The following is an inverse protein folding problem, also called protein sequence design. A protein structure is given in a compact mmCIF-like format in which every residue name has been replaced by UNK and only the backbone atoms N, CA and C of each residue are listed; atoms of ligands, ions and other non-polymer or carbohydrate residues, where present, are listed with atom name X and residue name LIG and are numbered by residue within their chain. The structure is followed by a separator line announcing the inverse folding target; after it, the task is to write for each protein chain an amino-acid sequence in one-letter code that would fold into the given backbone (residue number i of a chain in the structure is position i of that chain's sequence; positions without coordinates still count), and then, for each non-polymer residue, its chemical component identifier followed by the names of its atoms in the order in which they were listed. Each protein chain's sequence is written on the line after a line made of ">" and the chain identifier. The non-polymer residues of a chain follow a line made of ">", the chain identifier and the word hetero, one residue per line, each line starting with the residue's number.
data_IF_003224975087
#
_entry.id   IF_003224975087
#
_cell.length_a   1.000
_cell.length_b   1.000
_cell.length_c   1.000
_cell.angle_alpha   90.00
_cell.angle_beta   90.00
_cell.angle_gamma   90.00
#
_symmetry.space_group_name_H-M   'P 1'
#
loop_
_entity.id
_entity.type
_entity.pdbx_description
1 polymer ?
#
# COMPACT_ATOMS: atom_id res chain seq x y z
N UNK A 1 -11.60 -11.26 -0.02
CA UNK A 1 -9.88 -11.66 -0.24
C UNK A 1 -9.55 -11.76 1.07
N UNK A 2 -8.55 -12.70 1.56
CA UNK A 2 -8.04 -12.83 2.48
C UNK A 2 -6.60 -12.17 3.00
N UNK A 3 -6.48 -11.58 3.99
CA UNK A 3 -4.89 -11.15 4.37
C UNK A 3 -3.89 -11.72 3.50
N UNK A 4 -4.12 -13.12 3.87
CA UNK A 4 -3.24 -14.16 3.99
C UNK A 4 -2.39 -14.21 2.10
N UNK A 5 -3.32 -14.21 1.32
CA UNK A 5 -3.25 -13.98 -0.56
C UNK A 5 -2.51 -12.61 -0.69
N UNK A 6 -2.85 -11.66 -0.36
CA UNK A 6 -1.55 -10.59 -0.51
C UNK A 6 -0.11 -10.77 -0.25
N UNK A 7 -0.28 -11.65 1.05
CA UNK A 7 1.27 -11.59 1.87
C UNK A 7 1.91 -13.08 0.94
N UNK A 8 1.32 -13.54 0.35
CA UNK A 8 1.71 -14.85 -0.39
C UNK A 8 1.89 -14.33 -1.67
N UNK A 9 1.40 -13.50 -2.30
CA UNK A 9 1.38 -12.37 -3.53
C UNK A 9 2.65 -11.84 -3.02
N UNK A 10 3.11 -10.93 -2.14
CA UNK A 10 4.05 -10.00 -2.16
C UNK A 10 4.89 -10.51 -1.76
N UNK A 11 5.65 -11.97 -0.86
CA UNK A 11 6.26 -12.42 -0.28
C UNK A 11 6.75 -13.45 -1.65
N UNK A 12 6.11 -14.19 -2.33
CA UNK A 12 6.82 -14.52 -4.17
C UNK A 12 7.34 -13.70 -4.93
N UNK A 13 6.90 -12.54 -5.03
CA UNK A 13 7.48 -11.66 -6.11
C UNK A 13 8.83 -10.60 -5.56
N UNK A 14 9.07 -10.27 -4.36
CA UNK A 14 10.28 -9.19 -4.27
C UNK A 14 9.70 -7.92 -4.39
N UNK A 15 8.21 -7.75 -4.52
CA UNK A 15 7.79 -6.62 -6.08
C UNK A 15 7.26 -5.60 -5.04
N UNK A 16 7.54 -5.23 -3.90
CA UNK A 16 7.12 -3.70 -3.70
C UNK A 16 8.13 -2.90 -3.63
N UNK A 17 7.99 -1.77 -3.78
CA UNK A 17 9.11 -0.93 -3.41
C UNK A 17 7.86 0.67 -3.19
N UNK A 18 8.61 1.53 -1.69
CA UNK A 18 7.97 2.56 -1.43
C UNK A 18 9.11 3.73 -1.55
N UNK A 19 8.59 4.40 -2.40
CA UNK A 19 9.42 5.58 -2.37
C UNK A 19 8.75 6.95 -1.89
N UNK A 20 9.69 7.56 -1.24
CA UNK A 20 9.63 8.57 -0.18
C UNK A 20 10.01 9.71 -1.13
N UNK A 21 8.84 11.01 -1.19
CA UNK A 21 9.12 12.06 -1.65
C UNK A 21 9.11 13.35 -0.56
N UNK A 22 10.80 13.88 -0.56
CA UNK A 22 11.03 14.82 0.25
C UNK A 22 10.93 15.96 0.10
N UNK A 23 10.26 16.35 -0.71
CA UNK A 23 10.19 17.62 -1.55
C UNK A 23 8.54 17.37 -2.41
N UNK A 24 8.12 18.47 -2.32
CA UNK A 24 7.02 18.64 -3.36
C UNK A 24 7.54 19.24 -5.31
N UNK A 25 6.87 18.94 -6.15
CA UNK A 25 5.69 17.99 -6.45
C UNK A 25 6.13 16.38 -5.92
N UNK A 26 5.24 15.80 -5.32
CA UNK A 26 5.48 14.12 -5.16
C UNK A 26 5.61 13.15 -6.01
N UNK A 27 4.79 14.07 -6.75
CA UNK A 27 4.92 13.03 -8.49
C UNK A 27 6.59 13.03 -8.74
N UNK A 28 7.31 14.09 -8.87
CA UNK A 28 8.71 14.20 -9.04
C UNK A 28 9.24 12.68 -9.29
N UNK A 29 9.05 11.94 -7.90
CA UNK A 29 9.29 10.89 -7.43
C UNK A 29 8.99 9.59 -7.93
N UNK A 30 8.13 9.75 -8.81
CA UNK A 30 7.94 8.45 -9.59
C UNK A 30 8.65 7.79 -11.01
N UNK A 31 9.41 9.04 -11.15
CA UNK A 31 10.51 9.35 -12.17
C UNK A 31 11.66 8.48 -11.53
N UNK A 32 12.09 8.19 -10.35
CA UNK A 32 12.90 7.23 -9.62
C UNK A 32 12.42 5.81 -9.97
N UNK A 33 11.14 5.76 -9.82
CA UNK A 33 10.46 3.99 -10.23
C UNK A 33 10.72 3.85 -11.53
N UNK A 34 10.34 4.63 -12.24
CA UNK A 34 10.70 4.74 -14.20
C UNK A 34 11.82 4.09 -14.30
N UNK A 35 12.66 4.94 -13.61
CA UNK A 35 14.37 4.81 -13.87
C UNK A 35 14.37 3.06 -13.71
N UNK A 36 14.32 2.84 -12.39
CA UNK A 36 14.30 1.25 -12.02
C UNK A 36 13.87 0.33 -13.05
N UNK A 37 12.51 0.17 -13.12
CA UNK A 37 11.64 -0.36 -14.21
C UNK A 37 12.30 -0.22 -16.00
N UNK A 38 12.69 0.73 -16.39
CA UNK A 38 13.31 1.05 -17.81
C UNK A 38 14.49 0.45 -17.44
N UNK A 39 15.22 0.44 -16.98
CA UNK A 39 16.90 -0.11 -16.96
C UNK A 39 16.88 -1.48 -16.99
N UNK A 40 15.68 -1.90 -16.09
CA UNK A 40 15.54 -3.21 -16.22
C UNK A 40 14.85 -3.89 -17.63
N UNK A 41 13.82 -2.91 -18.31
CA UNK A 41 13.07 -3.73 -19.32
C UNK A 41 12.68 -2.83 -19.80
N UNK A 42 13.31 -2.26 -20.48
CA UNK A 42 12.66 -1.14 -21.89
C UNK A 42 11.12 -0.71 -22.18
N UNK A 43 10.38 -2.29 -22.55
CA UNK A 43 9.52 -2.11 -23.21
C UNK A 43 8.32 -2.71 -22.52
N UNK A 44 8.50 -2.65 -20.74
CA UNK A 44 7.75 -2.81 -19.95
C UNK A 44 6.48 -1.78 -19.81
N UNK A 45 5.47 -2.32 -19.82
CA UNK A 45 4.45 -1.32 -19.81
C UNK A 45 4.24 -0.50 -17.97
N UNK A 46 4.00 0.76 -18.40
CA UNK A 46 3.71 1.62 -16.81
C UNK A 46 2.08 1.90 -16.76
N UNK A 47 1.93 1.44 -15.61
CA UNK A 47 0.70 2.26 -15.51
C UNK A 47 0.89 3.09 -14.08
N UNK A 48 0.29 4.51 -14.38
CA UNK A 48 0.20 5.50 -12.80
C UNK A 48 -0.89 5.24 -12.64
N UNK A 49 -1.35 4.67 -10.98
CA UNK A 49 -2.36 4.41 -10.67
C UNK A 49 -2.66 6.26 -9.43
N UNK A 50 -3.88 6.70 -9.44
CA UNK A 50 -4.46 7.47 -8.13
C UNK A 50 -5.29 7.07 -7.80
N UNK A 51 -6.25 7.71 -6.86
CA UNK A 51 -7.16 6.93 -6.19
C UNK A 51 -8.67 8.15 -6.63
N UNK A 52 -7.80 9.48 -7.68
CA UNK A 52 -9.09 10.34 -7.94
C UNK A 52 -8.61 11.18 -9.29
N UNK A 53 -9.18 11.08 -10.03
CA UNK A 53 -8.56 11.72 -11.54
C UNK A 53 -8.32 12.97 -11.11
N UNK A 54 -8.19 13.57 -10.56
CA UNK A 54 -7.14 15.23 -10.34
C UNK A 54 -5.70 14.64 -9.92
N UNK A 55 -5.12 13.44 -9.56
CA UNK A 55 -4.16 12.93 -8.96
C UNK A 55 -3.57 13.01 -10.61
N UNK A 56 -4.08 12.47 -11.71
CA UNK A 56 -3.55 13.19 -12.67
C UNK A 56 -2.99 14.59 -13.63
N UNK A 57 -3.88 15.36 -12.80
CA UNK A 57 -3.35 17.17 -12.99
C UNK A 57 -2.31 17.07 -12.17
N UNK A 58 -2.38 16.31 -11.05
CA UNK A 58 -0.87 16.56 -10.01
C UNK A 58 0.31 15.86 -10.51
N UNK A 59 0.50 15.29 -11.34
CA UNK A 59 1.69 15.19 -12.28
C UNK A 59 2.28 15.97 -13.06
N UNK A 60 1.55 16.58 -13.70
CA UNK A 60 1.68 17.92 -14.19
C UNK A 60 2.25 19.31 -13.39
N UNK A 61 2.32 19.11 -11.98
CA UNK A 61 2.97 19.73 -11.28
C UNK A 61 4.09 19.55 -11.08
N UNK A 62 5.09 18.20 -11.55
CA UNK A 62 6.14 17.94 -11.89
C UNK A 62 6.31 18.59 -13.27
N UNK A 63 7.50 19.72 -14.01
CA UNK A 63 7.76 19.51 -15.19
C UNK A 63 8.07 19.03 -15.93
N UNK A 64 8.18 17.66 -15.48
CA UNK A 64 8.76 16.52 -16.07
C UNK A 64 7.44 15.70 -16.92
N UNK A 65 5.95 15.71 -16.57
CA UNK A 65 4.92 15.07 -17.05
C UNK A 65 3.97 15.71 -17.58
N UNK A 66 3.59 15.44 -18.68
CA UNK A 66 2.64 15.95 -19.43
C UNK A 66 1.45 15.23 -19.07
N UNK A 67 -0.08 15.73 -19.00
CA UNK A 67 -1.05 14.51 -18.89
C UNK A 67 -2.39 14.52 -19.78
N UNK A 68 -2.96 13.84 -20.55
CA UNK A 68 -3.97 14.26 -21.68
C UNK A 68 -5.51 13.65 -20.63
N UNK A 69 -6.16 13.92 -19.92
CA UNK A 69 -7.45 13.38 -19.54
C UNK A 69 -8.03 12.58 -20.57
N UNK A 70 -8.03 13.18 -21.43
CA UNK A 70 -9.48 12.66 -22.95
C UNK A 70 -9.18 10.91 -22.83
N UNK A 71 -7.67 10.36 -22.91
CA UNK A 71 -7.61 9.22 -23.33
C UNK A 71 -6.46 8.90 -21.85
N UNK A 72 -6.39 9.46 -21.09
CA UNK A 72 -5.43 8.94 -19.81
C UNK A 72 -3.76 8.80 -19.68
N UNK A 73 -3.53 9.58 -21.40
CA UNK A 73 -2.14 9.27 -21.78
C UNK A 73 -1.48 10.48 -20.93
N UNK A 74 -0.34 9.60 -20.78
CA UNK A 74 1.18 10.54 -19.95
C UNK A 74 2.54 10.43 -20.42
N UNK A 75 2.90 11.75 -20.71
CA UNK A 75 4.29 11.05 -21.04
C UNK A 75 5.24 12.19 -20.08
N UNK A 76 6.49 11.79 -20.67
CA UNK A 76 7.15 12.18 -19.58
C UNK A 76 8.46 12.86 -20.11
N UNK A 77 9.06 13.60 -20.30
CA UNK A 77 9.94 14.40 -20.81
C UNK A 77 11.64 13.63 -20.35
N UNK A 78 11.78 13.06 -19.41
CA UNK A 78 12.90 12.20 -19.14
C UNK A 78 12.92 10.67 -19.86
N UNK A 79 11.99 10.78 -20.21
CA UNK A 79 11.41 9.14 -21.01
C UNK A 79 10.41 9.30 -22.16
N UNK A 80 11.29 10.15 -23.23
CA UNK A 80 9.84 10.88 -24.35
C UNK A 80 9.54 9.73 -25.36
N UNK A 81 10.11 8.82 -25.20
CA UNK A 81 9.90 7.48 -26.15
C UNK A 81 9.28 6.42 -25.55
N UNK A 82 8.82 6.89 -24.10
CA UNK A 82 7.90 5.71 -23.18
C UNK A 82 6.12 6.45 -22.46
N UNK A 83 5.54 6.32 -23.53
CA UNK A 83 4.10 6.09 -23.23
C UNK A 83 3.65 5.80 -21.93
N UNK A 84 3.32 6.22 -21.50
CA UNK A 84 2.59 5.87 -19.78
C UNK A 84 0.78 6.00 -19.68
N UNK A 85 0.47 5.45 -19.17
CA UNK A 85 -1.11 5.44 -18.94
C UNK A 85 -1.67 5.74 -17.56
N UNK A 86 -2.27 7.02 -17.06
CA UNK A 86 -2.97 7.09 -15.83
C UNK A 86 -4.54 6.94 -15.75
N UNK A 87 -4.74 6.15 -14.80
CA UNK A 87 -5.99 5.57 -14.30
C UNK A 87 -6.26 6.01 -12.42
N UNK A 88 -7.25 6.01 -12.55
CA UNK A 88 -7.53 5.83 -11.00
C UNK A 88 -7.70 4.23 -10.67
N UNK A 89 -8.14 4.01 -9.82
CA UNK A 89 -7.66 2.75 -9.14
C UNK A 89 -9.15 1.69 -9.41
N UNK A 90 -10.53 2.45 -9.09
CA UNK A 90 -11.66 1.96 -10.14
C UNK A 90 -11.79 2.05 -11.36
N UNK A 91 -10.81 2.84 -12.37
CA UNK A 91 -11.22 1.91 -13.77
C UNK A 91 -10.33 1.16 -13.93
N UNK A 92 -8.93 0.72 -13.15
CA UNK A 92 -7.91 -0.50 -13.58
C UNK A 92 -8.41 -1.72 -13.09
N UNK A 93 -9.79 -1.95 -12.39
CA UNK A 93 -9.88 -3.13 -12.21
C UNK A 93 -10.31 -3.74 -13.38
N UNK A 94 -9.61 -5.20 -13.42
CA UNK A 94 -9.83 -6.42 -14.41
C UNK A 94 -8.46 -6.23 -14.87
N UNK A 95 -7.65 -5.04 -15.31
CA UNK A 95 -7.09 -5.01 -16.07
C UNK A 95 -5.66 -5.17 -15.68
N UNK A 96 -4.46 -5.47 -16.72
CA UNK A 96 -2.97 -5.74 -15.70
C UNK A 96 -2.10 -5.42 -16.20
N UNK A 97 -0.72 -4.40 -15.88
CA UNK A 97 0.19 -3.86 -16.44
C UNK A 97 1.62 -4.59 -16.12
N UNK A 98 2.90 -4.50 -16.60
CA UNK A 98 3.73 -5.36 -16.54
C UNK A 98 4.24 -4.70 -15.04
N UNK A 99 4.60 -2.98 -14.85
CA UNK A 99 4.12 -2.34 -13.56
C UNK A 99 3.54 -1.57 -13.31
N UNK A 100 3.32 -1.50 -12.37
CA UNK A 100 2.34 0.02 -11.70
C UNK A 100 3.55 1.17 -10.31
N UNK A 101 2.86 1.93 -10.91
CA UNK A 101 3.42 3.19 -9.77
C UNK A 101 2.23 3.76 -9.14
N UNK A 102 1.81 3.35 -7.90
CA UNK A 102 0.51 4.52 -7.00
C UNK A 102 1.42 5.76 -6.71
N UNK A 103 0.21 6.67 -7.10
CA UNK A 103 1.17 7.82 -7.05
C UNK A 103 -0.07 8.72 -6.06
N UNK A 104 0.60 10.01 -5.05
CA UNK A 104 -0.15 10.64 -4.37
C UNK A 104 -1.03 9.66 -3.06
N UNK A 105 -0.18 8.87 -2.41
CA UNK A 105 -0.64 7.84 -1.02
C UNK A 105 -0.19 8.80 -0.33
N UNK A 106 -0.67 9.91 0.17
CA UNK A 106 -0.60 10.23 1.04
C UNK A 106 -1.75 10.95 2.24
N UNK A 107 -1.72 10.50 3.48
CA UNK A 107 -2.33 11.11 4.63
C UNK A 107 -3.51 12.60 4.26
N UNK A 108 -4.31 12.57 3.68
CA UNK A 108 -4.94 14.01 3.77
C UNK A 108 -6.18 13.14 3.50
N UNK A 109 -7.92 14.18 3.35
CA UNK A 109 -9.10 14.26 3.02
C UNK A 109 -8.91 13.18 1.48
N UNK A 110 -7.86 14.45 0.91
CA UNK A 110 -8.43 13.29 -0.33
C UNK A 110 -7.27 12.71 -1.10
N UNK A 111 -6.55 11.56 0.16
CA UNK A 111 -5.44 10.65 0.05
C UNK A 111 -6.29 9.33 -0.54
N UNK A 112 -4.94 8.69 0.16
CA UNK A 112 -5.37 6.87 0.03
C UNK A 112 -4.89 6.43 1.33
N UNK A 113 -5.65 5.98 2.24
CA UNK A 113 -7.26 6.29 1.93
C UNK A 113 -7.54 7.18 1.90
N UNK A 114 -9.07 7.59 1.39
CA UNK A 114 -9.91 8.41 1.54
C UNK A 114 -10.51 8.51 2.60
N UNK A 115 -10.66 9.70 3.29
CA UNK A 115 -11.15 9.86 4.51
C UNK A 115 -12.49 10.96 4.49
N UNK A 116 -12.89 11.41 3.51
CA UNK A 116 -14.17 11.71 3.05
C UNK A 116 -15.25 10.74 3.27
N UNK A 117 -15.85 10.95 4.20
CA UNK A 117 -16.90 10.38 4.80
C UNK A 117 -17.86 10.43 3.73
N UNK A 118 -18.91 8.69 3.56
CA UNK A 118 -20.14 8.82 2.66
C UNK A 118 -20.65 9.46 3.51
N UNK A 119 -22.31 9.56 2.53
CA UNK A 119 -23.43 10.64 3.62
C UNK A 119 -23.90 10.01 4.10
N UNK A 120 -24.18 9.95 5.39
CA UNK A 120 -24.68 9.62 6.92
C UNK A 120 -26.07 8.76 6.14
N UNK A 121 -26.74 8.78 5.44
CA UNK A 121 -28.14 8.15 4.78
C UNK A 121 -27.76 6.69 4.17
N UNK A 122 -26.51 7.04 3.58
CA UNK A 122 -25.96 5.13 2.49
C UNK A 122 -25.61 4.35 4.42
N UNK A 123 -25.47 5.11 5.33
CA UNK A 123 -25.40 3.95 6.72
C UNK A 123 -26.45 3.34 6.85
N UNK A 124 -27.39 3.57 6.70
CA UNK A 124 -28.66 2.82 6.39
C UNK A 124 -29.42 2.32 5.67
N UNK A 125 -28.35 2.39 4.41
CA UNK A 125 -29.00 1.58 3.29
C UNK A 125 -28.10 0.32 3.13
N UNK A 126 -27.00 0.53 3.83
CA UNK A 126 -25.60 -0.61 3.69
C UNK A 126 -25.36 -0.92 4.67
N UNK A 127 -25.48 -2.39 5.18
CA UNK A 127 -24.63 -2.62 6.44
C UNK A 127 -23.46 -3.27 6.31
N UNK A 128 -23.09 -1.59 6.58
CA UNK A 128 -21.58 -1.53 6.74
C UNK A 128 -20.88 -2.30 7.46
N UNK A 129 -19.84 -3.21 7.85
CA UNK A 129 -18.91 -4.34 8.56
C UNK A 129 -18.21 -3.05 9.41
N UNK A 130 -18.60 -2.29 10.39
CA UNK A 130 -18.05 -1.13 11.11
C UNK A 130 -16.02 -2.22 11.63
N UNK A 131 -16.63 -3.22 11.72
CA UNK A 131 -15.40 -4.08 12.26
C UNK A 131 -13.97 -3.34 11.59
N UNK A 132 -13.57 -3.24 10.42
CA UNK A 132 -12.24 -2.75 9.73
C UNK A 132 -12.78 -1.47 9.08
N UNK A 133 -11.40 -0.63 9.89
CA UNK A 133 -11.44 1.19 9.73
C UNK A 133 -11.03 0.73 7.71
N UNK A 134 -11.58 1.94 7.48
CA UNK A 134 -11.45 2.02 5.52
C UNK A 134 -11.41 0.87 4.89
N UNK A 135 -12.19 0.21 5.11
CA UNK A 135 -12.66 -1.75 4.36
C UNK A 135 -12.71 -1.08 3.30
N UNK A 136 -13.63 -0.69 2.69
CA UNK A 136 -13.59 -0.24 0.80
C UNK A 136 -12.17 0.61 0.41
N UNK A 137 -11.87 1.19 1.39
CA UNK A 137 -10.69 1.74 1.01
C UNK A 137 -9.38 0.56 0.89
N UNK A 138 -9.73 -0.27 1.79
CA UNK A 138 -8.55 -1.39 1.82
C UNK A 138 -8.57 -2.24 0.69
N UNK A 139 -9.58 -2.33 0.25
CA UNK A 139 -10.20 -2.85 -0.94
C UNK A 139 -9.44 -2.61 -2.58
N UNK A 140 -9.77 -1.18 -2.69
CA UNK A 140 -9.09 -0.99 -3.56
C UNK A 140 -7.96 -0.22 -3.31
N UNK A 141 -7.20 -0.34 -2.49
CA UNK A 141 -5.52 -0.44 -2.23
C UNK A 141 -5.25 -1.88 -2.51
N UNK A 142 -5.47 -3.07 -2.23
CA UNK A 142 -5.47 -4.70 -2.92
C UNK A 142 -5.45 -4.65 -4.49
N UNK A 143 -6.88 -3.96 -4.99
CA UNK A 143 -7.20 -3.72 -6.49
C UNK A 143 -5.68 -3.19 -7.21
N UNK A 144 -5.03 -1.62 -6.18
CA UNK A 144 -4.14 -1.18 -6.67
C UNK A 144 -2.74 -2.00 -6.63
N UNK A 145 -2.83 -2.74 -5.93
CA UNK A 145 -1.19 -3.62 -5.53
C UNK A 145 -0.74 -5.17 -6.68
N UNK A 146 -2.45 -5.20 -6.80
CA UNK A 146 -2.53 -6.20 -7.81
C UNK A 146 -2.89 -6.57 -9.22
N UNK A 147 -3.06 -5.11 -9.55
CA UNK A 147 -3.02 -4.42 -11.32
C UNK A 147 -1.33 -4.92 -11.94
N UNK A 148 -0.47 -5.31 -11.22
CA UNK A 148 1.01 -5.68 -11.62
C UNK A 148 1.39 -6.85 -11.81
N UNK A 149 1.90 -7.79 -13.01
CA UNK A 149 2.22 -8.41 -13.31
C UNK A 149 3.78 -8.56 -12.49
N UNK A 150 4.49 -7.56 -12.62
CA UNK A 150 5.90 -7.49 -12.10
C UNK A 150 6.09 -6.85 -11.01
N UNK A 151 6.19 -5.55 -10.99
CA UNK A 151 6.58 -4.50 -9.79
C UNK A 151 5.06 -3.61 -9.29
N UNK A 152 5.09 -3.28 -8.23
CA UNK A 152 4.49 -1.87 -7.62
C UNK A 152 5.56 -1.37 -7.09
N UNK A 153 5.04 0.38 -7.43
CA UNK A 153 5.84 1.20 -6.57
C UNK A 153 4.82 1.83 -5.69
N UNK A 154 5.15 2.48 -4.77
CA UNK A 154 4.54 3.40 -4.47
C UNK A 154 4.64 4.81 -3.82
N UNK A 155 4.56 5.86 -4.10
CA UNK A 155 4.80 7.21 -4.26
C UNK A 155 4.36 7.98 -2.74
N UNK A 156 5.21 8.00 -1.86
CA UNK A 156 4.49 8.83 -0.46
C UNK A 156 5.24 9.91 -0.23
N UNK A 157 4.59 11.00 0.30
CA UNK A 157 5.60 12.14 1.37
C UNK A 157 5.76 11.44 2.53
N UNK A 158 7.20 12.06 2.85
CA UNK A 158 7.68 11.63 4.14
C UNK A 158 6.95 11.84 5.30
N UNK A 159 6.68 13.53 5.56
CA UNK A 159 5.82 13.88 6.13
C UNK A 159 4.42 13.35 6.58
N UNK A 160 4.03 13.13 5.80
CA UNK A 160 2.40 12.37 5.81
C UNK A 160 1.91 11.11 4.48
N UNK A 161 3.43 10.52 5.61
CA UNK A 161 2.45 9.09 4.10
C UNK A 161 1.68 8.62 4.76
N UNK A 162 0.52 7.87 4.01
CA UNK A 162 -0.83 6.99 3.58
C UNK A 162 -0.58 5.89 4.84
N UNK A 163 -1.77 6.19 5.29
CA UNK A 163 -1.68 5.22 6.77
C UNK A 163 -1.36 3.37 6.25
N UNK A 164 -2.29 3.12 4.99
CA UNK A 164 -1.76 1.85 4.74
C UNK A 164 0.25 1.57 4.28
N UNK A 165 0.25 2.61 3.95
CA UNK A 165 2.34 2.67 3.33
C UNK A 165 2.75 2.83 5.08
N UNK A 166 2.38 3.21 5.92
CA UNK A 166 2.48 2.87 7.03
C UNK A 166 3.01 1.33 7.86
N UNK A 167 1.22 0.97 7.67
CA UNK A 167 0.78 -0.30 8.20
C UNK A 167 1.88 -1.77 7.26
N UNK A 168 2.15 -1.27 6.23
CA UNK A 168 3.01 -1.74 5.06
C UNK A 168 4.86 -1.63 6.11
N UNK A 169 4.81 -1.00 5.92
CA UNK A 169 6.37 -0.68 6.61
C UNK A 169 6.21 -1.58 7.87
N UNK A 170 5.65 -1.16 8.77
CA UNK A 170 5.40 -1.74 10.04
C UNK A 170 5.21 -3.06 9.98
N UNK A 171 4.52 -3.98 9.05
CA UNK A 171 4.03 -5.01 9.17
C UNK A 171 4.76 -6.18 8.08
N UNK A 172 5.95 -5.61 7.19
CA UNK A 172 6.45 -6.28 6.07
C UNK A 172 7.98 -6.01 5.92
N UNK A 173 8.86 -6.35 6.74
CA UNK A 173 10.08 -5.77 6.44
C UNK A 173 10.80 -6.38 5.16
N UNK A 174 10.57 -7.21 3.99
CA UNK A 174 10.74 -7.14 3.02
C UNK A 174 10.59 -6.23 1.90
N UNK A 175 9.93 -5.35 2.52
CA UNK A 175 9.54 -4.05 1.45
C UNK A 175 10.57 -3.27 1.63
N UNK A 176 10.78 -3.11 0.36
CA UNK A 176 12.11 -1.83 -0.30
C UNK A 176 11.95 -0.68 0.28
N UNK A 177 12.37 0.14 1.49
CA UNK A 177 12.09 1.60 1.15
C UNK A 177 13.56 2.59 0.25
N UNK A 178 12.65 3.34 -0.33
CA UNK A 178 13.79 4.02 -0.63
C UNK A 178 13.80 5.90 -0.23
N UNK A 179 14.47 6.37 1.00
CA UNK A 179 14.25 7.13 1.66
C UNK A 179 13.87 6.64 3.34
N UNK A 180 13.05 7.83 3.81
CA UNK A 180 13.72 7.55 5.56
C UNK A 180 11.43 7.76 5.42
N UNK A 181 11.24 7.23 6.73
CA UNK A 181 9.72 7.87 7.37
C UNK A 181 10.22 8.64 8.47
N UNK A 182 9.41 9.51 8.61
CA UNK A 182 9.78 10.12 9.86
C UNK A 182 9.29 9.45 11.10
N UNK A 183 8.04 8.99 11.33
CA UNK A 183 7.77 8.49 12.27
C UNK A 183 7.19 6.47 12.25
N UNK A 184 7.93 6.39 11.52
CA UNK A 184 7.96 4.76 11.21
C UNK A 184 9.02 4.10 11.49
N UNK A 185 9.00 3.21 12.81
CA UNK A 185 10.40 2.53 12.87
C UNK A 185 9.87 0.93 11.91
N UNK A 186 10.76 1.04 11.39
CA UNK A 186 10.83 -0.42 10.31
C UNK A 186 10.64 -1.47 11.24
N UNK A 187 9.94 -2.46 10.93
CA UNK A 187 10.22 -3.81 12.27
C UNK A 187 11.47 -4.56 11.54
N UNK A 188 12.41 -4.31 11.74
CA UNK A 188 13.67 -4.84 11.30
C UNK A 188 13.84 -6.13 12.24
N UNK A 189 13.01 -7.05 12.90
CA UNK A 189 12.58 -8.13 13.58
C UNK A 189 12.35 -8.93 12.90
N UNK A 190 13.16 -10.56 12.78
CA UNK A 190 12.15 -11.31 12.26
C UNK A 190 11.48 -11.67 12.10
N UNK A 191 10.57 -11.81 11.28
CA UNK A 191 8.92 -12.28 11.18
C UNK A 191 8.46 -13.02 11.94
N UNK A 192 7.99 -13.19 13.23
CA UNK A 192 7.63 -13.88 14.37
C UNK A 192 6.54 -14.97 13.64
N UNK A 193 7.08 -16.07 14.03
CA UNK A 193 5.90 -17.30 13.33
C UNK A 193 5.00 -17.71 14.76
N UNK A 194 3.67 -17.99 14.52
CA UNK A 194 2.77 -18.71 15.56
C UNK A 194 3.81 -19.72 15.82
N UNK A 195 3.85 -19.94 17.08
CA UNK A 195 4.28 -21.61 17.53
C UNK A 195 3.34 -22.74 17.45
N UNK A 196 1.86 -22.42 17.11
CA UNK A 196 0.82 -22.86 16.96
C UNK A 196 0.65 -24.04 15.36
N UNK A 197 0.63 -22.96 14.49
CA UNK A 197 0.94 -23.15 13.16
C UNK A 197 1.87 -22.74 12.43
N UNK A 198 2.69 -21.88 12.73
CA UNK A 198 3.90 -21.67 12.14
C UNK A 198 3.81 -19.62 10.93
N UNK A 199 2.05 -19.69 10.97
CA UNK A 199 1.98 -18.15 10.14
C UNK A 199 2.03 -17.24 11.54
N UNK A 200 2.16 -16.35 10.55
CA UNK A 200 3.18 -14.84 11.03
C UNK A 200 2.49 -13.81 12.23
N UNK A 201 2.73 -13.65 13.23
CA UNK A 201 2.41 -12.71 14.12
C UNK A 201 1.73 -11.48 13.88
N UNK A 202 1.01 -11.05 14.11
CA UNK A 202 0.73 -9.45 14.40
C UNK A 202 0.22 -9.03 15.51
N UNK A 203 1.49 -7.78 15.58
CA UNK A 203 1.17 -6.85 17.03
C UNK A 203 -0.04 -5.94 16.88
N UNK A 204 -0.78 -6.15 17.90
CA UNK A 204 -2.37 -5.59 18.06
C UNK A 204 -2.02 -4.84 18.96
N UNK A 205 -2.36 -3.23 19.13
CA UNK A 205 -2.51 -2.92 20.32
C UNK A 205 -3.94 -2.03 20.43
N UNK A 206 -4.16 -2.56 21.67
CA UNK A 206 -5.64 -2.14 22.35
C UNK A 206 -5.74 -1.36 23.65
N UNK A 207 -5.56 0.17 22.69
CA UNK A 207 -5.45 1.37 23.26
C UNK A 207 -6.28 1.73 24.70
N UNK A 208 -7.46 0.65 24.69
CA UNK A 208 -8.35 0.64 25.89
C UNK A 208 -8.21 0.26 27.27
N UNK A 209 -6.88 -0.75 27.05
CA UNK A 209 -6.20 -1.55 28.24
C UNK A 209 -4.55 -1.18 28.37
N UNK A 210 -4.14 -0.61 27.28
CA UNK A 210 -2.77 -0.06 27.53
C UNK A 210 -2.36 -1.43 26.66
N UNK A 211 -2.77 -2.60 26.23
CA UNK A 211 -2.24 -3.52 26.10
C UNK A 211 -1.29 -3.81 24.57
N UNK A 212 -0.02 -4.28 24.42
CA UNK A 212 0.52 -5.10 22.97
C UNK A 212 -0.21 -6.79 23.07
N UNK A 213 -0.31 -7.04 22.44
CA UNK A 213 -1.07 -8.55 21.78
C UNK A 213 -0.34 -8.90 20.79
N UNK A 214 0.42 -10.07 20.43
CA UNK A 214 0.88 -10.66 19.31
C UNK A 214 -0.30 -11.88 19.10
N UNK A 215 -1.19 -11.65 17.94
CA UNK A 215 -2.53 -12.85 17.53
C UNK A 215 -1.59 -13.39 16.38
N UNK A 216 -1.83 -14.67 15.81
CA UNK A 216 -1.80 -15.21 14.64
C UNK A 216 -2.74 -14.64 13.25
N UNK A 217 -1.78 -14.56 12.61
CA UNK A 217 -2.77 -14.06 11.32
C UNK A 217 -3.66 -15.22 10.97
N UNK A 218 -3.38 -16.45 11.09
CA UNK A 218 -4.53 -17.65 10.70
C UNK A 218 -5.64 -16.98 10.61
N UNK A 219 -6.90 -17.81 10.41
CA UNK A 219 -8.39 -17.72 10.67
C UNK A 219 -8.72 -18.26 12.03
N UNK A 220 -9.28 -17.36 12.80
CA UNK A 220 -9.50 -17.58 14.32
C UNK A 220 -9.95 -19.11 14.69
N UNK A 221 -10.85 -19.83 13.39
CA UNK A 221 -11.33 -20.86 13.19
C UNK A 221 -10.17 -22.20 13.44
N UNK A 222 -8.99 -21.81 12.68
CA UNK A 222 -7.99 -22.52 12.59
C UNK A 222 -7.03 -22.47 13.92
N UNK A 223 -6.55 -20.90 14.03
CA UNK A 223 -5.58 -20.82 14.71
C UNK A 223 -6.04 -19.70 15.88
N UNK A 224 -6.38 -19.71 16.72
CA UNK A 224 -6.28 -18.16 17.96
C UNK A 224 -5.18 -17.99 18.74
N UNK A 225 -4.30 -18.52 18.52
CA UNK A 225 -3.26 -18.09 19.31
C UNK A 225 -3.06 -16.40 19.48
N UNK A 226 -3.06 -16.18 20.99
CA UNK A 226 -2.56 -14.62 20.90
C UNK A 226 -1.61 -14.66 22.53
N UNK A 227 -0.74 -14.13 22.53
CA UNK A 227 -0.01 -13.90 23.63
C UNK A 227 0.47 -12.57 23.91
N UNK A 228 0.90 -12.17 24.94
CA UNK A 228 1.12 -10.89 25.34
C UNK A 228 3.17 -10.50 25.31
N UNK A 229 3.74 -11.86 25.39
CA UNK A 229 4.88 -12.02 25.64
C UNK A 229 5.94 -12.66 24.66
N UNK A 230 6.69 -12.55 23.80
CA UNK A 230 7.54 -13.37 22.67
C UNK A 230 9.14 -13.50 23.58
N UNK A 231 9.30 -12.81 24.59
CA UNK A 231 10.35 -13.09 25.25
C UNK A 231 10.36 -13.89 26.33
N UNK A 232 10.88 -15.49 26.26
CA UNK A 232 10.27 -16.18 27.40
C UNK A 232 9.83 -17.62 27.40
N UNK A 233 10.17 -18.15 28.25
CA UNK A 233 9.75 -19.76 28.15
C UNK A 233 8.58 -19.69 29.14
N UNK A 234 7.70 -18.88 29.49
CA UNK A 234 6.06 -19.18 29.98
C UNK A 234 5.53 -18.88 28.97
N UNK A 235 4.42 -19.69 28.56
CA UNK A 235 3.20 -19.37 27.57
C UNK A 235 1.89 -19.70 29.01
N UNK A 236 1.65 -18.62 28.97
CA UNK A 236 0.41 -18.31 29.96
C UNK A 236 -0.24 -18.43 28.23
N UNK A 237 -1.25 -19.42 27.93
CA UNK A 237 -2.32 -19.29 27.24
C UNK A 237 -3.42 -18.90 27.92
N UNK A 238 -3.69 -17.89 27.07
CA UNK A 238 -5.19 -17.06 27.53
C UNK A 238 -6.40 -17.44 26.92
N UNK A 239 -6.80 -18.67 27.51
CA UNK A 239 -8.37 -19.50 26.60
C UNK A 239 -9.57 -18.03 26.53
#
# INVERSE_FOLDING_TARGET
>A
WEHTEMIDYIERKSVMKILIATEKPFAKKAVDGMKEILAENPQSSILLLGRYNFDGFNLTKSADFEYWEKNGTVTSKTFADIEMEFMTVHRAKGLGFDNVIIINAIDSAFGFPSKIQDDPILHYVVKTDHAIEYAEERRLFYVALTRTKNRVYIVTPQQRPSEFVRELVRDYPYITLRGTLDDVQKNTGEIKRCPVCGYPLQLRYKKAYGLRLWICSNEPEICDFITNDLKGNDMSIIK
#
